data_IF_185372151497
#
_entry.id   IF_185372151497
#
_cell.length_a   1.000
_cell.length_b   1.000
_cell.length_c   1.000
_cell.angle_alpha   90.00
_cell.angle_beta   90.00
_cell.angle_gamma   90.00
#
_symmetry.space_group_name_H-M   'P 1'
#
loop_
_entity.id
_entity.type
_entity.pdbx_description
1 polymer ?
#
# COMPACT_ATOMS: atom_id res chain seq x y z
N UNK A 1 4.48 -6.72 -13.07
CA UNK A 1 4.29 -5.13 -12.78
C UNK A 1 4.53 -4.53 -11.03
N UNK A 2 4.50 -3.24 -11.43
CA UNK A 2 4.58 -2.29 -9.83
C UNK A 2 3.20 -2.31 -9.79
N UNK A 3 2.96 -2.21 -8.71
CA UNK A 3 1.41 -1.77 -7.98
C UNK A 3 1.18 -1.32 -6.92
N UNK A 4 0.61 -0.13 -6.51
CA UNK A 4 0.68 0.36 -5.35
C UNK A 4 -0.96 -0.09 -4.40
N UNK A 5 -1.24 0.04 -3.34
CA UNK A 5 -1.69 -0.47 -2.38
C UNK A 5 -2.03 1.49 -1.14
N UNK A 6 -2.81 1.93 -1.11
CA UNK A 6 -3.11 2.78 0.06
C UNK A 6 -4.17 2.68 0.80
N UNK A 7 -3.03 1.95 2.46
CA UNK A 7 -4.04 1.56 3.47
C UNK A 7 -3.68 -0.02 3.55
N UNK A 8 -3.14 -0.16 5.31
CA UNK A 8 -3.26 -1.29 5.52
C UNK A 8 -3.92 -2.29 6.75
N UNK A 9 -5.42 -2.14 6.09
CA UNK A 9 -6.16 -2.68 6.49
C UNK A 9 -6.41 -3.95 5.97
N UNK A 10 -7.65 -5.00 6.25
CA UNK A 10 -7.78 -5.65 5.88
C UNK A 10 -7.64 -6.39 4.35
N UNK A 11 -8.41 -5.22 3.56
CA UNK A 11 -8.66 -5.40 2.14
C UNK A 11 -6.94 -5.09 1.51
N UNK A 12 -6.57 -3.89 1.86
CA UNK A 12 -5.20 -3.73 1.56
C UNK A 12 -4.10 -5.07 1.50
N UNK A 13 -4.12 -5.54 2.91
CA UNK A 13 -3.35 -6.46 2.73
C UNK A 13 -3.24 -7.91 2.07
N UNK A 14 -5.10 -8.17 2.08
CA UNK A 14 -5.15 -9.13 1.09
C UNK A 14 -4.99 -8.92 -0.49
N UNK A 15 -5.51 -7.61 -1.12
CA UNK A 15 -4.34 -7.37 -2.08
C UNK A 15 -3.31 -7.21 -2.52
N UNK A 16 -2.31 -6.94 -1.58
CA UNK A 16 -0.85 -6.95 -1.48
C UNK A 16 -0.62 -7.96 -1.97
N UNK A 17 -0.70 -8.89 -1.16
CA UNK A 17 -0.40 -10.08 -0.80
C UNK A 17 -0.35 -10.85 -2.09
N UNK A 18 -2.17 -11.18 -2.38
CA UNK A 18 -2.39 -11.66 -3.74
C UNK A 18 -1.21 -11.20 -4.54
N UNK A 19 -0.81 -9.85 -5.20
CA UNK A 19 -0.70 -9.26 -5.97
C UNK A 19 1.17 -10.04 -6.18
N UNK A 20 2.09 -10.31 -5.01
CA UNK A 20 2.62 -10.67 -4.50
C UNK A 20 2.97 -12.12 -5.11
N UNK A 21 1.98 -13.23 -4.31
CA UNK A 21 1.79 -14.51 -4.69
C UNK A 21 1.84 -14.58 -6.66
N UNK A 22 1.48 -13.95 -7.26
CA UNK A 22 1.02 -13.73 -8.47
C UNK A 22 2.53 -13.41 -9.33
N UNK A 23 3.35 -13.01 -8.66
CA UNK A 23 4.58 -12.17 -9.44
C UNK A 23 4.52 -10.31 -10.11
N UNK A 24 3.38 -9.94 -9.19
CA UNK A 24 3.69 -8.36 -9.07
C UNK A 24 4.82 -7.81 -8.32
N UNK A 25 4.96 -7.00 -8.02
CA UNK A 25 5.61 -6.16 -7.53
C UNK A 25 4.77 -4.91 -6.61
N UNK A 26 4.63 -5.59 -5.87
CA UNK A 26 3.37 -5.05 -4.65
C UNK A 26 4.24 -3.89 -3.50
N UNK A 27 3.68 -2.93 -3.16
CA UNK A 27 3.66 -1.91 -2.41
C UNK A 27 2.67 -1.16 -1.74
N UNK A 28 2.68 -1.50 -0.69
CA UNK A 28 1.75 -0.74 0.28
C UNK A 28 2.18 0.13 1.40
N UNK A 29 0.97 1.13 1.07
CA UNK A 29 0.82 2.67 1.57
C UNK A 29 0.29 2.98 3.09
N UNK A 30 0.90 3.80 3.62
CA UNK A 30 0.60 3.91 5.61
C UNK A 30 0.84 5.22 5.55
N UNK A 31 0.28 5.73 6.26
CA UNK A 31 0.88 7.72 7.02
C UNK A 31 1.83 7.10 7.86
N UNK A 32 2.26 6.07 8.45
CA UNK A 32 3.16 5.97 9.64
C UNK A 32 3.61 4.32 9.44
N UNK A 33 4.84 4.21 8.56
CA UNK A 33 5.76 3.40 8.03
C UNK A 33 6.29 2.37 9.25
N UNK A 34 6.96 3.09 9.93
CA UNK A 34 7.89 2.76 11.26
C UNK A 34 6.55 2.43 12.21
N UNK A 35 5.96 3.31 12.30
CA UNK A 35 4.56 2.31 13.43
C UNK A 35 3.89 1.14 12.88
N UNK A 36 3.77 0.78 11.58
CA UNK A 36 3.03 -0.08 10.88
C UNK A 36 4.23 -1.60 10.66
N UNK A 37 5.48 -1.37 10.44
CA UNK A 37 6.11 -2.19 9.79
C UNK A 37 6.26 -3.47 10.44
N UNK A 38 5.94 -3.59 11.67
CA UNK A 38 6.14 -4.98 12.47
C UNK A 38 4.75 -5.36 12.50
N UNK A 39 3.76 -4.80 12.22
CA UNK A 39 2.69 -5.96 11.64
C UNK A 39 2.43 -6.35 10.05
N UNK A 40 3.14 -5.41 9.33
CA UNK A 40 2.89 -5.45 7.88
C UNK A 40 4.31 -6.98 7.32
N UNK A 41 5.57 -6.52 8.11
CA UNK A 41 6.38 -7.70 7.70
C UNK A 41 6.00 -9.01 8.16
N UNK A 42 5.14 -9.14 9.40
CA UNK A 42 4.70 -10.67 9.25
C UNK A 42 4.04 -11.27 8.89
N UNK A 43 3.36 -10.56 7.56
CA UNK A 43 2.53 -11.12 6.60
C UNK A 43 3.03 -11.69 5.43
N UNK A 44 4.28 -10.70 4.84
CA UNK A 44 4.85 -11.17 3.77
C UNK A 44 6.27 -10.38 3.73
N UNK A 45 7.27 -11.37 3.61
CA UNK A 45 8.40 -10.60 3.31
C UNK A 45 8.60 -9.88 1.75
N UNK A 46 7.58 -10.20 0.60
CA UNK A 46 7.47 -9.82 -0.56
C UNK A 46 6.80 -8.66 -0.61
N UNK A 47 6.00 -8.27 0.01
CA UNK A 47 5.49 -6.70 -0.27
C UNK A 47 6.35 -5.69 0.49
N UNK A 48 6.74 -4.51 -0.17
CA UNK A 48 7.21 -3.57 0.26
C UNK A 48 6.70 -2.69 1.26
N UNK A 49 6.82 -2.09 2.17
CA UNK A 49 5.83 -0.89 2.78
C UNK A 49 6.65 0.12 3.10
N UNK A 50 5.65 1.71 2.69
CA UNK A 50 6.17 2.61 2.54
C UNK A 50 4.77 3.40 3.12
N UNK A 51 5.20 5.13 2.21
CA UNK A 51 4.66 5.85 3.01
C UNK A 51 3.42 5.87 1.73
N UNK A 52 2.12 6.58 1.49
CA UNK A 52 1.02 6.93 0.35
C UNK A 52 1.80 7.51 -0.76
N UNK A 53 2.96 8.35 -0.39
CA UNK A 53 3.66 8.93 -1.88
C UNK A 53 4.42 8.10 -2.31
N UNK A 54 5.24 7.51 -1.75
CA UNK A 54 6.07 6.28 -1.76
C UNK A 54 5.32 5.14 -2.77
N UNK A 55 3.98 4.80 -1.76
CA UNK A 55 3.59 3.21 -2.54
C UNK A 55 2.59 4.50 -4.20
N UNK A 56 2.16 5.48 -4.12
CA UNK A 56 1.52 6.14 -5.08
C UNK A 56 2.90 6.07 -6.59
N UNK A 57 4.18 6.83 -6.36
CA UNK A 57 5.38 6.75 -7.04
C UNK A 57 5.70 5.34 -7.91
N UNK A 58 5.76 4.31 -7.25
CA UNK A 58 5.83 3.14 -7.20
C UNK A 58 4.71 2.48 -8.01
N UNK A 59 3.82 2.49 -7.79
CA UNK A 59 2.86 1.72 -8.33
C UNK A 59 2.37 2.37 -10.16
N UNK A 60 2.24 1.82 -11.17
CA UNK A 60 1.47 2.05 -11.96
C UNK A 60 0.23 1.83 -12.37
N UNK A 61 -0.37 0.87 -10.99
CA UNK A 61 -1.86 1.24 -10.90
C UNK A 61 -1.92 1.30 -9.63
N UNK A 62 -2.89 1.73 -9.18
CA UNK A 62 -3.27 2.28 -7.67
C UNK A 62 -4.40 1.70 -6.71
N UNK A 63 -4.33 1.03 -5.98
CA UNK A 63 -5.51 0.12 -5.10
C UNK A 63 -5.69 1.42 -3.96
N UNK A 64 -6.78 2.38 -3.81
CA UNK A 64 -7.70 2.56 -2.83
C UNK A 64 -8.00 1.65 -1.98
N UNK A 65 -7.26 1.51 -0.47
CA UNK A 65 -8.03 0.49 0.40
C UNK A 65 -8.21 0.89 1.46
N UNK A 66 -8.18 2.38 1.73
CA UNK A 66 -8.56 2.98 2.55
C UNK A 66 -9.47 3.01 3.38
N UNK A 67 -10.21 3.37 4.24
CA UNK A 67 -11.69 3.72 4.91
C UNK A 67 -11.90 4.80 4.02
N UNK A 68 -13.16 4.62 3.48
CA UNK A 68 -13.82 5.84 2.88
C UNK A 68 -14.05 6.98 3.43
N UNK A 69 -13.92 7.14 4.96
CA UNK A 69 -13.80 8.33 5.28
C UNK A 69 -12.42 9.38 5.15
N UNK A 70 -11.67 8.23 5.16
CA UNK A 70 -10.09 8.96 5.16
C UNK A 70 -9.79 8.62 3.14
N UNK A 71 -10.14 8.49 2.44
CA UNK A 71 -9.94 8.41 1.37
C UNK A 71 -9.37 9.37 0.40
N UNK A 72 -9.94 10.64 0.47
CA UNK A 72 -9.85 11.76 -0.18
C UNK A 72 -8.32 12.18 0.59
N UNK A 73 -8.34 12.09 1.94
CA UNK A 73 -7.25 12.94 2.67
C UNK A 73 -5.48 11.72 2.11
N UNK A 74 -6.44 10.04 2.06
CA UNK A 74 -4.98 9.77 1.58
C UNK A 74 -4.69 9.77 0.05
N UNK A 75 -5.10 10.16 -0.66
CA UNK A 75 -5.43 10.44 -2.28
C UNK A 75 -4.19 12.07 -2.02
N UNK A 76 -4.68 12.71 -1.24
CA UNK A 76 -4.05 14.32 -0.99
C UNK A 76 -2.07 13.75 -0.31
N UNK A 77 -2.22 12.47 0.14
CA UNK A 77 -1.03 12.84 0.82
C UNK A 77 -0.07 11.33 -0.15
N UNK A 78 -0.73 10.90 -0.78
CA UNK A 78 -0.12 10.13 -2.21
C UNK A 78 0.74 11.18 -3.17
N UNK A 79 -0.18 12.46 -3.20
CA UNK A 79 0.59 13.52 -3.93
C UNK A 79 0.22 13.79 -5.41
N UNK A 80 0.54 14.50 -5.93
CA UNK A 80 0.13 14.49 -7.72
C UNK A 80 1.30 13.56 -8.39
N UNK A 81 0.54 13.30 -9.68
CA UNK A 81 1.35 12.62 -10.37
C UNK A 81 1.90 13.61 -11.80
#
# INVERSE_FOLDING_TARGET
MKLGVLGTGMVGLAISNRLAELGHEAMIGTREPSKSGDKLKSRSDAVKVGTFSESAAFGQIIFNATNGAFSLDALRLAGKS
#
